data_IF_801021145639
#
_entry.id   IF_801021145639
#
_cell.length_a   1.000
_cell.length_b   1.000
_cell.length_c   1.000
_cell.angle_alpha   90.00
_cell.angle_beta   90.00
_cell.angle_gamma   90.00
#
_symmetry.space_group_name_H-M   'P 1'
#
loop_
_entity.id
_entity.type
_entity.pdbx_description
1 polymer ?
2 polymer ?
3 polymer ?
4 polymer ?
5 non-polymer ?
6 water ?
#
# COMPACT_ATOMS: atom_id res chain seq x y z
N UNK A 1 15.18 -2.16 -7.61
CA UNK A 1 13.93 -1.86 -6.83
C UNK A 1 14.24 -1.69 -5.33
N UNK A 2 13.30 -1.12 -4.58
CA UNK A 2 13.47 -0.95 -3.15
C UNK A 2 14.61 -0.11 -2.59
N UNK A 3 15.28 0.67 -3.42
CA UNK A 3 16.37 1.50 -2.95
C UNK A 3 16.09 2.96 -3.39
N UNK A 4 15.43 3.73 -2.51
CA UNK A 4 15.16 5.11 -2.93
C UNK A 4 16.42 5.97 -3.11
N UNK A 5 16.37 6.88 -4.09
CA UNK A 5 17.48 7.81 -4.35
C UNK A 5 17.48 8.89 -3.25
N UNK A 6 16.33 9.07 -2.62
CA UNK A 6 16.19 9.99 -1.48
C UNK A 6 15.88 9.06 -0.31
N UNK A 7 16.84 8.95 0.58
CA UNK A 7 16.71 8.06 1.73
C UNK A 7 15.69 8.48 2.77
N UNK A 8 14.81 7.54 3.18
CA UNK A 8 13.81 7.84 4.19
C UNK A 8 14.46 8.01 5.56
N UNK A 9 13.91 8.92 6.36
CA UNK A 9 14.42 9.22 7.69
C UNK A 9 13.29 8.90 8.65
N UNK A 10 13.51 7.96 9.58
CA UNK A 10 12.48 7.50 10.53
C UNK A 10 12.71 7.74 12.02
N UNK A 11 13.82 8.13 12.40
N UNK B 1 -2.86 7.56 8.10
CA UNK B 1 -2.04 6.97 9.19
C UNK B 1 -2.21 7.80 10.47
N UNK B 2 -2.68 7.17 11.55
CA UNK B 2 -2.87 7.86 12.82
C UNK B 2 -1.57 7.70 13.61
N UNK B 3 -1.07 8.80 14.17
CA UNK B 3 0.16 8.79 14.97
C UNK B 3 1.41 8.65 14.12
N UNK B 4 1.27 8.90 12.82
CA UNK B 4 2.40 8.81 11.93
C UNK B 4 3.22 10.10 12.00
N UNK B 5 4.04 10.30 10.99
CA UNK B 5 4.88 11.48 10.91
C UNK B 5 5.04 11.76 9.43
N UNK B 6 5.30 13.01 9.12
CA UNK B 6 5.52 13.43 7.77
C UNK B 6 6.82 12.77 7.28
N UNK B 7 6.81 12.26 6.04
CA UNK B 7 7.98 11.63 5.46
C UNK B 7 8.85 12.65 4.73
N UNK B 8 10.05 12.24 4.35
CA UNK B 8 10.95 13.09 3.57
C UNK B 8 10.40 13.03 2.11
N UNK B 9 10.18 14.21 1.49
CA UNK B 9 9.64 14.28 0.11
C UNK B 9 10.41 13.39 -0.88
N UNK B 10 9.72 12.39 -1.44
CA UNK B 10 10.35 11.52 -2.43
C UNK B 10 11.16 10.36 -1.88
N UNK B 11 11.08 10.14 -0.56
CA UNK B 11 11.82 9.05 0.05
C UNK B 11 11.14 7.68 -0.06
N UNK B 12 9.89 7.67 -0.57
CA UNK B 12 9.09 6.45 -0.80
C UNK B 12 8.59 6.69 -2.22
N UNK B 13 9.48 6.61 -3.22
CA UNK B 13 9.20 6.83 -4.64
C UNK B 13 8.23 5.92 -5.38
N UNK B 14 7.83 4.82 -4.77
CA UNK B 14 6.90 3.88 -5.38
C UNK B 14 5.47 4.20 -4.93
N UNK B 15 5.34 4.95 -3.84
CA UNK B 15 4.01 5.30 -3.35
C UNK B 15 3.27 6.13 -4.38
N UNK B 16 2.08 5.73 -4.76
CA UNK B 16 1.32 6.55 -5.70
C UNK B 16 -0.01 6.92 -5.07
N UNK B 17 -0.68 7.90 -5.67
CA UNK B 17 -1.97 8.34 -5.20
C UNK B 17 -3.03 7.95 -6.22
N UNK B 18 -4.09 7.33 -5.75
CA UNK B 18 -5.19 6.97 -6.64
C UNK B 18 -6.22 8.06 -6.42
N UNK B 19 -6.60 8.74 -7.49
CA UNK B 19 -7.57 9.82 -7.42
C UNK B 19 -8.60 9.65 -8.50
N UNK B 20 -9.87 9.89 -8.16
CA UNK B 20 -10.94 9.79 -9.18
C UNK B 20 -10.85 11.05 -10.06
N UNK B 21 -11.75 11.23 -11.02
CA UNK B 21 -11.69 12.40 -11.92
C UNK B 21 -11.91 13.79 -11.31
N UNK B 22 -12.45 13.83 -10.08
CA UNK B 22 -12.70 15.10 -9.41
C UNK B 22 -11.43 15.58 -8.67
N UNK B 23 -10.35 14.81 -8.77
CA UNK B 23 -9.09 15.17 -8.12
C UNK B 23 -9.03 14.68 -6.68
N UNK B 24 -9.96 13.81 -6.31
CA UNK B 24 -10.08 13.25 -4.95
C UNK B 24 -9.22 11.99 -4.67
N UNK B 25 -8.31 12.07 -3.71
CA UNK B 25 -7.46 10.93 -3.33
C UNK B 25 -8.34 9.95 -2.55
N UNK B 26 -8.43 8.72 -3.02
CA UNK B 26 -9.27 7.74 -2.33
C UNK B 26 -8.53 6.47 -1.92
N UNK B 27 -7.34 6.25 -2.49
CA UNK B 27 -6.53 5.08 -2.18
C UNK B 27 -5.06 5.30 -2.57
N UNK B 28 -4.17 4.60 -1.89
CA UNK B 28 -2.74 4.65 -2.20
C UNK B 28 -2.47 3.44 -3.09
N UNK B 29 -1.24 3.30 -3.55
CA UNK B 29 -0.88 2.20 -4.42
C UNK B 29 0.63 2.21 -4.58
N UNK B 30 1.22 1.09 -4.95
CA UNK B 30 2.67 1.05 -5.10
C UNK B 30 3.11 0.66 -6.51
N UNK B 31 4.04 1.43 -7.05
CA UNK B 31 4.60 1.17 -8.36
C UNK B 31 5.55 -0.05 -8.29
N UNK B 32 5.30 -1.09 -9.11
CA UNK B 32 6.20 -2.24 -9.10
C UNK B 32 7.13 -2.23 -10.32
N UNK B 33 6.81 -1.36 -11.28
CA UNK B 33 7.62 -1.17 -12.49
C UNK B 33 6.99 0.02 -13.21
N UNK B 34 7.50 0.41 -14.38
CA UNK B 34 6.98 1.58 -15.09
C UNK B 34 5.64 1.44 -15.78
N UNK B 35 5.01 0.29 -15.66
CA UNK B 35 3.74 0.09 -16.32
C UNK B 35 2.77 -0.58 -15.38
N UNK B 36 3.24 -0.87 -14.17
CA UNK B 36 2.38 -1.54 -13.24
C UNK B 36 2.39 -0.98 -11.84
N UNK B 37 1.18 -0.80 -11.29
CA UNK B 37 0.98 -0.30 -9.94
C UNK B 37 0.14 -1.35 -9.22
N UNK B 38 0.43 -1.57 -7.94
CA UNK B 38 -0.29 -2.56 -7.14
C UNK B 38 -1.11 -1.82 -6.11
N UNK B 39 -2.37 -2.21 -5.96
CA UNK B 39 -3.25 -1.57 -5.01
C UNK B 39 -4.22 -2.60 -4.42
N UNK B 40 -5.12 -2.16 -3.55
CA UNK B 40 -6.09 -3.06 -2.95
C UNK B 40 -7.28 -3.23 -3.91
N UNK B 41 -7.76 -4.47 -4.06
CA UNK B 41 -8.88 -4.72 -4.96
C UNK B 41 -10.13 -4.02 -4.45
N UNK B 42 -10.24 -3.86 -3.14
CA UNK B 42 -11.42 -3.22 -2.58
C UNK B 42 -11.52 -1.74 -2.94
N UNK B 43 -10.40 -1.14 -3.37
CA UNK B 43 -10.40 0.26 -3.75
C UNK B 43 -11.34 0.50 -4.91
N UNK B 44 -11.72 -0.59 -5.58
CA UNK B 44 -12.61 -0.55 -6.72
C UNK B 44 -12.20 0.42 -7.81
N UNK B 45 -10.98 0.28 -8.31
CA UNK B 45 -10.48 1.19 -9.35
C UNK B 45 -11.17 0.92 -10.70
N UNK B 46 -11.25 1.95 -11.54
CA UNK B 46 -11.83 1.87 -12.88
C UNK B 46 -10.88 2.67 -13.74
N UNK B 47 -11.07 2.59 -15.05
CA UNK B 47 -10.22 3.28 -15.99
C UNK B 47 -10.34 4.79 -16.00
N UNK B 48 -11.37 5.35 -15.37
CA UNK B 48 -11.51 6.81 -15.34
C UNK B 48 -10.69 7.42 -14.20
N UNK B 49 -10.30 6.58 -13.24
CA UNK B 49 -9.45 7.00 -12.12
C UNK B 49 -8.04 7.34 -12.65
N UNK B 50 -7.29 8.12 -11.89
CA UNK B 50 -5.94 8.51 -12.30
C UNK B 50 -4.91 8.14 -11.22
N UNK B 51 -3.72 7.75 -11.68
CA UNK B 51 -2.63 7.40 -10.80
C UNK B 51 -1.67 8.58 -10.76
N UNK B 52 -1.40 9.09 -9.57
CA UNK B 52 -0.49 10.20 -9.44
C UNK B 52 0.80 9.71 -8.80
N UNK B 53 1.93 10.04 -9.43
CA UNK B 53 3.25 9.67 -8.95
C UNK B 53 4.12 10.93 -8.80
N UNK B 54 5.18 10.86 -7.99
CA UNK B 54 6.05 12.00 -7.77
C UNK B 54 5.44 13.07 -6.86
N UNK B 55 4.38 12.69 -6.15
CA UNK B 55 3.68 13.61 -5.27
C UNK B 55 4.02 13.45 -3.80
N UNK B 56 4.12 14.58 -3.08
CA UNK B 56 4.40 14.57 -1.65
C UNK B 56 3.31 15.35 -0.95
N UNK B 57 3.07 16.58 -1.41
CA UNK B 57 2.05 17.45 -0.85
C UNK B 57 0.91 17.51 -1.87
N UNK B 58 -0.26 17.06 -1.48
CA UNK B 58 -1.43 17.08 -2.37
C UNK B 58 -1.89 18.51 -2.65
N UNK B 59 -1.71 19.37 -1.65
CA UNK B 59 -2.08 20.77 -1.78
C UNK B 59 -1.11 21.66 -2.54
N UNK B 60 0.00 21.10 -3.03
CA UNK B 60 0.97 21.92 -3.77
C UNK B 60 0.72 21.85 -5.27
N UNK B 61 0.90 23.00 -5.95
CA UNK B 61 0.73 23.05 -7.40
C UNK B 61 2.09 23.15 -8.09
N UNK B 62 3.16 23.29 -7.30
CA UNK B 62 4.49 23.43 -7.85
C UNK B 62 5.30 22.13 -7.89
N UNK B 63 4.61 20.99 -7.79
CA UNK B 63 5.32 19.71 -7.83
C UNK B 63 5.27 19.08 -9.20
N UNK B 64 6.40 18.52 -9.62
CA UNK B 64 6.53 17.85 -10.91
C UNK B 64 5.93 16.42 -10.83
N UNK B 65 4.66 16.33 -10.48
CA UNK B 65 4.00 15.05 -10.36
C UNK B 65 3.67 14.47 -11.75
N UNK B 66 3.47 13.15 -11.81
CA UNK B 66 3.13 12.46 -13.06
C UNK B 66 1.71 11.88 -12.99
N UNK B 67 0.80 12.47 -13.76
CA UNK B 67 -0.58 12.01 -13.78
C UNK B 67 -0.80 10.94 -14.84
N UNK B 68 -0.67 9.69 -14.43
CA UNK B 68 -0.79 8.54 -15.31
C UNK B 68 -2.20 7.95 -15.45
N UNK B 69 -2.56 7.64 -16.67
CA UNK B 69 -3.88 7.09 -16.96
C UNK B 69 -3.83 5.55 -16.92
N UNK B 70 -4.94 4.94 -16.51
CA UNK B 70 -5.02 3.50 -16.39
C UNK B 70 -5.58 2.84 -17.62
N UNK B 71 -4.80 1.94 -18.22
CA UNK B 71 -5.23 1.24 -19.42
C UNK B 71 -6.18 0.08 -19.08
N UNK B 72 -5.85 -0.69 -18.05
CA UNK B 72 -6.68 -1.84 -17.67
C UNK B 72 -6.53 -2.22 -16.19
N UNK B 73 -7.64 -2.60 -15.58
CA UNK B 73 -7.69 -2.97 -14.17
C UNK B 73 -7.71 -4.50 -14.09
N UNK B 74 -6.79 -5.05 -13.28
CA UNK B 74 -6.65 -6.51 -13.07
C UNK B 74 -6.94 -6.94 -11.64
N UNK B 75 -8.22 -7.16 -11.37
CA UNK B 75 -8.67 -7.58 -10.05
C UNK B 75 -8.37 -9.07 -9.86
N UNK B 76 -7.61 -9.41 -8.81
CA UNK B 76 -7.27 -10.81 -8.51
C UNK B 76 -8.57 -11.61 -8.53
N UNK B 77 -8.63 -12.67 -9.33
CA UNK B 77 -9.83 -13.50 -9.43
C UNK B 77 -10.15 -14.25 -8.12
N UNK B 78 -9.21 -14.24 -7.18
CA UNK B 78 -9.40 -14.89 -5.87
C UNK B 78 -10.00 -13.92 -4.84
N UNK B 79 -10.01 -12.63 -5.16
CA UNK B 79 -10.55 -11.60 -4.27
C UNK B 79 -11.99 -11.90 -3.80
N UNK B 80 -12.12 -12.04 -2.50
CA UNK B 80 -13.39 -12.33 -1.88
C UNK B 80 -13.92 -11.10 -1.17
N UNK B 81 -14.85 -10.40 -1.81
CA UNK B 81 -15.45 -9.17 -1.26
C UNK B 81 -16.27 -9.35 0.00
N UNK B 82 -16.72 -10.56 0.27
CA UNK B 82 -17.49 -10.80 1.48
C UNK B 82 -16.54 -10.77 2.67
N UNK B 83 -15.35 -11.33 2.49
CA UNK B 83 -14.33 -11.37 3.56
C UNK B 83 -13.17 -10.42 3.34
N UNK B 84 -13.10 -9.80 2.16
CA UNK B 84 -12.01 -8.91 1.78
C UNK B 84 -10.72 -9.72 1.75
N UNK B 85 -10.83 -10.99 1.38
CA UNK B 85 -9.63 -11.82 1.29
C UNK B 85 -9.04 -11.71 -0.10
N UNK B 86 -7.71 -11.81 -0.19
CA UNK B 86 -6.92 -11.71 -1.43
C UNK B 86 -7.14 -10.36 -2.08
N UNK B 87 -7.05 -9.33 -1.23
CA UNK B 87 -7.27 -7.94 -1.59
C UNK B 87 -6.14 -7.24 -2.36
N UNK B 88 -6.03 -7.60 -3.64
CA UNK B 88 -4.99 -7.06 -4.51
C UNK B 88 -5.49 -6.90 -5.97
N UNK B 89 -5.11 -5.80 -6.58
CA UNK B 89 -5.48 -5.49 -7.95
C UNK B 89 -4.27 -4.88 -8.59
N UNK B 90 -4.09 -5.21 -9.86
CA UNK B 90 -2.99 -4.68 -10.60
C UNK B 90 -3.58 -3.72 -11.62
N UNK B 91 -2.94 -2.58 -11.78
CA UNK B 91 -3.38 -1.62 -12.77
C UNK B 91 -2.28 -1.46 -13.83
N UNK B 92 -2.68 -1.56 -15.09
CA UNK B 92 -1.72 -1.41 -16.17
C UNK B 92 -1.88 -0.02 -16.72
N UNK B 93 -0.85 0.78 -16.57
CA UNK B 93 -0.83 2.18 -17.03
C UNK B 93 -0.74 2.24 -18.55
N UNK B 94 -1.56 3.10 -19.14
CA UNK B 94 -1.54 3.30 -20.60
C UNK B 94 -0.33 4.19 -20.89
N UNK B 95 -0.03 5.04 -19.91
CA UNK B 95 1.09 5.95 -19.97
C UNK B 95 2.21 5.41 -19.07
N UNK B 96 3.28 4.86 -19.65
CA UNK B 96 4.39 4.35 -18.85
C UNK B 96 5.05 5.45 -17.98
N UNK B 97 5.21 5.17 -16.69
CA UNK B 97 5.82 6.12 -15.76
C UNK B 97 7.31 6.30 -16.09
N UNK B 98 7.80 7.53 -15.91
CA UNK B 98 9.20 7.83 -16.14
C UNK B 98 9.81 7.78 -14.77
N UNK B 99 10.82 6.93 -14.57
CA UNK B 99 11.45 6.83 -13.27
C UNK B 99 12.48 7.94 -13.09
N UNK B 100 12.74 8.29 -11.84
CA UNK B 100 13.70 9.35 -11.52
C UNK B 100 14.07 9.27 -10.04
N UNK B 101 14.43 10.42 -9.47
CA UNK B 101 14.80 10.52 -8.07
C UNK B 101 13.61 10.28 -7.15
N UNK B 102 12.45 10.73 -7.60
CA UNK B 102 11.21 10.63 -6.83
C UNK B 102 10.19 9.61 -7.34
N UNK B 103 10.53 8.88 -8.41
CA UNK B 103 9.61 7.89 -8.95
C UNK B 103 10.36 6.60 -9.29
N UNK B 104 10.09 5.54 -8.53
CA UNK B 104 10.73 4.24 -8.76
C UNK B 104 9.94 3.06 -8.16
N UNK B 105 10.44 1.85 -8.31
CA UNK B 105 9.70 0.68 -7.84
C UNK B 105 10.07 0.07 -6.50
N UNK B 106 9.09 -0.55 -5.85
CA UNK B 106 9.31 -1.27 -4.60
C UNK B 106 9.65 -2.69 -5.06
N UNK B 107 10.35 -3.45 -4.24
CA UNK B 107 10.69 -4.83 -4.60
C UNK B 107 9.59 -5.79 -4.18
N UNK B 108 9.32 -6.80 -5.01
CA UNK B 108 8.33 -7.80 -4.67
C UNK B 108 9.05 -8.98 -4.00
N UNK B 109 8.41 -9.61 -2.99
CA UNK B 109 9.03 -10.75 -2.30
C UNK B 109 8.90 -12.07 -3.10
N UNK B 110 9.70 -13.07 -2.73
CA UNK B 110 9.62 -14.40 -3.35
C UNK B 110 8.47 -14.97 -2.55
N UNK B 111 7.67 -15.85 -3.17
CA UNK B 111 6.53 -16.45 -2.47
C UNK B 111 6.98 -17.18 -1.20
N UNK B 112 8.25 -17.56 -1.17
CA UNK B 112 8.87 -18.26 -0.05
C UNK B 112 9.43 -17.36 1.07
N UNK B 113 9.52 -16.06 0.81
CA UNK B 113 10.07 -15.12 1.81
C UNK B 113 9.35 -15.12 3.15
N UNK B 114 10.09 -15.25 4.25
CA UNK B 114 9.46 -15.19 5.56
C UNK B 114 9.72 -13.85 6.23
N UNK B 115 8.65 -13.28 6.79
CA UNK B 115 8.70 -11.99 7.46
C UNK B 115 8.16 -12.25 8.86
N UNK B 116 9.12 -12.45 9.77
CA UNK B 116 8.89 -12.79 11.19
C UNK B 116 8.06 -11.83 12.02
N UNK B 117 7.24 -12.33 12.94
CA UNK B 117 6.47 -11.45 13.80
C UNK B 117 7.53 -10.71 14.66
N UNK B 118 7.30 -9.43 14.95
CA UNK B 118 8.25 -8.68 15.76
C UNK B 118 9.04 -7.73 14.86
N UNK B 119 9.25 -8.11 13.61
CA UNK B 119 9.96 -7.31 12.64
C UNK B 119 9.33 -5.94 12.40
N UNK B 120 10.17 -4.90 12.54
CA UNK B 120 9.68 -3.56 12.27
C UNK B 120 9.73 -3.18 10.80
N UNK B 121 8.50 -2.99 10.29
CA UNK B 121 8.30 -2.51 8.92
C UNK B 121 7.72 -1.12 8.98
N UNK B 122 7.30 -0.61 7.84
CA UNK B 122 6.77 0.72 7.78
C UNK B 122 5.66 0.79 6.77
N UNK B 123 4.76 1.73 6.98
CA UNK B 123 3.63 1.93 6.08
C UNK B 123 3.50 3.43 5.82
N UNK B 124 3.06 3.79 4.61
CA UNK B 124 2.87 5.18 4.18
C UNK B 124 1.50 5.42 3.52
N UNK B 125 1.24 6.69 3.20
CA UNK B 125 -0.01 7.06 2.59
C UNK B 125 -0.55 8.38 3.12
N UNK B 126 -1.62 8.84 2.46
CA UNK B 126 -2.30 10.09 2.78
C UNK B 126 -3.67 9.88 3.44
N UNK B 127 -3.81 8.77 4.18
CA UNK B 127 -5.07 8.48 4.84
C UNK B 127 -5.22 9.27 6.12
N UNK B 128 -6.46 9.38 6.59
CA UNK B 128 -6.79 10.11 7.82
C UNK B 128 -5.71 10.00 8.90
N UNK B 129 -5.49 11.12 9.59
CA UNK B 129 -4.50 11.16 10.66
C UNK B 129 -5.19 11.07 12.01
N UNK B 130 -6.52 11.02 11.97
CA UNK B 130 -7.33 10.90 13.16
C UNK B 130 -8.79 10.76 12.79
N UNK B 131 -9.46 9.81 13.43
CA UNK B 131 -10.86 9.56 13.19
C UNK B 131 -11.68 10.23 14.29
N UNK C 3 -8.10 14.03 5.56
CA UNK C 3 -6.90 13.48 4.87
C UNK C 3 -5.82 14.59 4.92
N UNK C 4 -4.59 14.25 5.35
CA UNK C 4 -3.50 15.24 5.43
C UNK C 4 -2.91 15.48 4.02
N UNK C 5 -2.47 16.69 3.74
CA UNK C 5 -1.90 16.97 2.40
C UNK C 5 -0.58 16.31 2.07
N UNK C 6 0.33 16.28 3.02
CA UNK C 6 1.67 15.72 2.77
C UNK C 6 1.80 14.28 3.28
N UNK C 7 2.46 13.44 2.50
CA UNK C 7 2.67 12.02 2.79
C UNK C 7 3.14 11.73 4.20
N UNK C 8 2.40 10.85 4.87
CA UNK C 8 2.74 10.42 6.23
C UNK C 8 3.40 9.02 6.21
N UNK C 9 4.09 8.70 7.30
CA UNK C 9 4.79 7.44 7.42
C UNK C 9 4.74 7.04 8.88
N UNK C 10 4.92 5.75 9.14
CA UNK C 10 4.97 5.20 10.50
C UNK C 10 5.56 3.79 10.43
N UNK C 11 6.48 3.47 11.34
CA UNK C 11 7.06 2.14 11.39
C UNK C 11 6.18 1.38 12.39
N UNK C 12 5.97 0.09 12.18
CA UNK C 12 5.11 -0.68 13.06
C UNK C 12 5.56 -2.14 12.98
N UNK C 13 5.27 -2.94 14.03
CA UNK C 13 5.69 -4.34 14.02
C UNK C 13 4.69 -5.29 13.40
N UNK C 14 5.21 -6.39 12.85
CA UNK C 14 4.41 -7.45 12.27
C UNK C 14 3.95 -8.36 13.40
N UNK C 15 2.80 -8.97 13.20
CA UNK C 15 2.22 -9.87 14.20
C UNK C 15 2.02 -11.19 13.52
N UNK C 16 1.85 -12.26 14.30
CA UNK C 16 1.58 -13.57 13.70
C UNK C 16 0.05 -13.61 13.52
N UNK C 17 -0.44 -14.47 12.63
CA UNK C 17 -1.89 -14.56 12.41
C UNK C 17 -2.62 -15.06 13.67
N UNK C 18 -1.98 -16.00 14.39
CA UNK C 18 -2.51 -16.58 15.62
C UNK C 18 -2.81 -15.47 16.65
N UNK C 19 -1.80 -14.64 16.89
CA UNK C 19 -1.86 -13.51 17.80
C UNK C 19 -2.92 -12.55 17.29
N UNK C 20 -2.94 -12.33 15.97
CA UNK C 20 -3.92 -11.44 15.39
C UNK C 20 -5.35 -11.99 15.58
N UNK C 21 -5.47 -13.31 15.61
CA UNK C 21 -6.76 -13.96 15.83
C UNK C 21 -7.39 -13.53 17.14
N UNK C 22 -6.54 -13.20 18.11
CA UNK C 22 -7.03 -12.78 19.42
C UNK C 22 -7.83 -11.48 19.31
N UNK C 23 -7.50 -10.66 18.32
CA UNK C 23 -8.22 -9.40 18.13
C UNK C 23 -9.37 -9.59 17.17
N UNK C 24 -9.04 -10.16 16.02
CA UNK C 24 -9.97 -10.34 14.92
C UNK C 24 -10.64 -11.69 14.67
N UNK C 25 -10.34 -12.69 15.49
CA UNK C 25 -10.93 -14.00 15.34
C UNK C 25 -10.79 -14.66 13.99
N UNK C 26 -11.93 -15.07 13.41
CA UNK C 26 -11.93 -15.77 12.12
C UNK C 26 -11.87 -14.94 10.83
N UNK C 27 -11.96 -13.62 10.96
CA UNK C 27 -11.90 -12.79 9.77
C UNK C 27 -10.47 -12.81 9.16
N UNK C 28 -9.47 -13.15 9.98
CA UNK C 28 -8.09 -13.20 9.51
C UNK C 28 -7.85 -14.50 8.73
N UNK C 29 -7.57 -14.36 7.43
CA UNK C 29 -7.33 -15.49 6.54
C UNK C 29 -5.83 -15.63 6.22
N UNK C 30 -5.44 -16.75 5.62
CA UNK C 30 -4.01 -16.91 5.31
C UNK C 30 -3.44 -15.90 4.34
N UNK C 31 -4.31 -15.21 3.59
CA UNK C 31 -3.86 -14.19 2.64
C UNK C 31 -3.84 -12.82 3.28
N UNK C 32 -3.94 -12.78 4.60
CA UNK C 32 -3.92 -11.52 5.32
C UNK C 32 -2.71 -11.55 6.23
N UNK C 33 -2.18 -10.36 6.54
CA UNK C 33 -1.05 -10.22 7.44
C UNK C 33 -1.28 -8.96 8.29
N UNK C 34 -1.19 -9.11 9.60
CA UNK C 34 -1.40 -8.02 10.55
C UNK C 34 -0.13 -7.24 10.89
N UNK C 35 -0.33 -6.05 11.45
CA UNK C 35 0.75 -5.15 11.87
C UNK C 35 0.17 -3.97 12.66
N UNK C 36 0.90 -3.50 13.64
CA UNK C 36 0.42 -2.37 14.40
C UNK C 36 0.09 -2.71 15.83
N UNK C 37 -1.04 -2.17 16.31
CA UNK C 37 -1.48 -2.36 17.68
C UNK C 37 -0.35 -1.81 18.53
N UNK C 38 0.40 -0.88 17.94
CA UNK C 38 1.57 -0.31 18.55
C UNK C 38 1.53 1.17 18.90
N UNK C 39 0.35 1.78 18.98
CA UNK C 39 0.28 3.21 19.27
C UNK C 39 0.34 3.98 17.95
N UNK C 40 0.04 3.27 16.86
CA UNK C 40 0.06 3.84 15.53
C UNK C 40 -0.95 2.97 14.76
N UNK C 41 -1.56 3.51 13.70
CA UNK C 41 -2.52 2.74 12.91
C UNK C 41 -2.87 3.28 11.53
N UNK C 42 -2.92 2.41 10.52
CA UNK C 42 -3.31 2.86 9.17
C UNK C 42 -4.79 3.23 9.29
N UNK C 43 -5.31 4.03 8.37
CA UNK C 43 -6.70 4.48 8.50
C UNK C 43 -7.35 4.68 7.11
N UNK C 44 -8.60 5.12 7.11
CA UNK C 44 -9.30 5.33 5.84
C UNK C 44 -8.54 6.28 4.92
N UNK C 45 -8.34 5.86 3.67
CA UNK C 45 -7.61 6.67 2.71
C UNK C 45 -6.27 6.03 2.41
N UNK C 46 -5.73 5.28 3.38
CA UNK C 46 -4.46 4.56 3.20
C UNK C 46 -4.59 3.31 2.34
N UNK C 47 -5.76 2.67 2.39
CA UNK C 47 -6.07 1.46 1.63
C UNK C 47 -5.36 1.40 0.27
N UNK C 48 -4.76 0.25 -0.01
CA UNK C 48 -4.04 0.07 -1.26
C UNK C 48 -2.58 0.45 -1.15
N UNK C 49 -2.22 1.20 -0.11
CA UNK C 49 -0.85 1.62 0.09
C UNK C 49 0.10 0.48 0.47
N UNK C 50 1.38 0.80 0.69
CA UNK C 50 2.30 -0.27 1.04
C UNK C 50 2.70 -0.41 2.50
N UNK C 51 3.09 -1.64 2.82
CA UNK C 51 3.65 -2.00 4.12
C UNK C 51 4.92 -2.69 3.60
N UNK C 52 6.06 -2.04 3.80
CA UNK C 52 7.34 -2.56 3.35
C UNK C 52 8.29 -2.87 4.48
N UNK C 53 9.14 -3.85 4.24
CA UNK C 53 10.14 -4.26 5.23
C UNK C 53 11.45 -4.27 4.48
N UNK C 54 12.56 -3.96 5.16
CA UNK C 54 13.85 -3.99 4.48
C UNK C 54 14.46 -5.38 4.59
N UNK C 55 14.81 -5.96 3.43
CA UNK C 55 15.42 -7.28 3.34
C UNK C 55 16.61 -7.18 2.38
N UNK C 56 17.81 -7.40 2.92
CA UNK C 56 19.07 -7.34 2.16
C UNK C 56 19.33 -5.93 1.58
N UNK C 57 18.96 -4.89 2.32
CA UNK C 57 19.18 -3.54 1.84
C UNK C 57 18.03 -2.91 1.06
N UNK C 58 17.19 -3.74 0.47
CA UNK C 58 16.07 -3.24 -0.31
C UNK C 58 14.72 -3.30 0.41
N UNK C 59 13.88 -2.31 0.12
CA UNK C 59 12.53 -2.28 0.67
C UNK C 59 11.69 -3.27 -0.15
N UNK C 60 11.03 -4.19 0.54
CA UNK C 60 10.20 -5.21 -0.10
C UNK C 60 8.71 -5.05 0.31
N UNK C 61 7.82 -5.14 -0.68
CA UNK C 61 6.38 -5.02 -0.45
C UNK C 61 5.95 -6.29 0.28
N UNK C 62 5.56 -6.14 1.55
CA UNK C 62 5.10 -7.27 2.31
C UNK C 62 3.58 -7.24 2.45
N UNK C 63 3.01 -6.05 2.53
CA UNK C 63 1.57 -5.97 2.67
C UNK C 63 0.91 -4.79 1.98
N UNK C 64 -0.37 -4.96 1.67
CA UNK C 64 -1.17 -3.91 1.02
C UNK C 64 -2.25 -3.49 2.02
N UNK C 65 -2.26 -2.20 2.38
CA UNK C 65 -3.25 -1.67 3.32
C UNK C 65 -4.66 -2.15 2.93
N UNK C 66 -5.32 -2.84 3.84
CA UNK C 66 -6.62 -3.40 3.56
C UNK C 66 -7.77 -2.97 4.48
N UNK C 67 -7.80 -3.48 5.71
CA UNK C 67 -8.89 -3.13 6.62
C UNK C 67 -8.43 -3.14 8.06
N UNK C 68 -9.34 -2.89 8.99
CA UNK C 68 -8.97 -2.88 10.39
C UNK C 68 -10.04 -2.21 11.20
N UNK C 69 -9.65 -1.66 12.36
CA UNK C 69 -10.58 -0.95 13.26
C UNK C 69 -11.31 0.18 12.53
N UNK C 70 -12.61 0.32 12.75
CA UNK C 70 -13.40 1.38 12.09
C UNK C 70 -13.06 2.81 12.54
N UNK C 71 -12.41 2.94 13.70
CA UNK C 71 -12.00 4.24 14.24
C UNK C 71 -10.47 4.31 14.21
N UNK C 72 -9.85 3.38 13.50
CA UNK C 72 -8.39 3.34 13.39
C UNK C 72 -7.67 3.43 14.74
N UNK C 73 -8.13 2.64 15.71
CA UNK C 73 -7.52 2.66 17.03
C UNK C 73 -6.10 2.12 16.95
N UNK C 74 -5.18 2.81 17.62
CA UNK C 74 -3.77 2.43 17.60
C UNK C 74 -3.37 1.25 18.48
N UNK C 75 -4.31 0.65 19.18
CA UNK C 75 -3.96 -0.49 20.05
C UNK C 75 -4.48 -1.82 19.50
N UNK C 76 -5.12 -1.76 18.33
CA UNK C 76 -5.69 -2.89 17.62
C UNK C 76 -4.88 -2.96 16.31
N UNK C 77 -4.58 -4.16 15.81
CA UNK C 77 -3.80 -4.33 14.58
C UNK C 77 -4.51 -4.14 13.25
N UNK C 78 -3.89 -3.40 12.34
CA UNK C 78 -4.47 -3.19 11.02
C UNK C 78 -4.25 -4.45 10.18
N UNK C 79 -5.12 -4.70 9.21
CA UNK C 79 -4.97 -5.90 8.39
C UNK C 79 -4.56 -5.54 6.98
N UNK C 80 -3.49 -6.17 6.51
CA UNK C 80 -2.92 -5.96 5.18
C UNK C 80 -2.97 -7.25 4.37
N UNK C 81 -2.97 -7.11 3.05
CA UNK C 81 -2.97 -8.27 2.17
C UNK C 81 -1.53 -8.80 2.18
N UNK C 82 -1.37 -10.09 2.45
CA UNK C 82 -0.04 -10.73 2.49
C UNK C 82 0.47 -10.96 1.08
N UNK C 83 1.39 -10.11 0.67
CA UNK C 83 1.98 -10.17 -0.66
C UNK C 83 2.62 -11.51 -1.08
N UNK C 84 3.25 -12.23 -0.14
CA UNK C 84 3.88 -13.51 -0.47
C UNK C 84 2.91 -14.52 -1.07
N UNK C 85 1.67 -14.50 -0.57
CA UNK C 85 0.63 -15.41 -1.04
C UNK C 85 -0.04 -14.91 -2.33
N UNK C 86 0.33 -13.73 -2.77
CA UNK C 86 -0.30 -13.16 -3.95
C UNK C 86 0.69 -12.90 -5.08
N UNK C 87 1.97 -12.89 -4.76
CA UNK C 87 3.02 -12.62 -5.70
C UNK C 87 3.09 -13.55 -6.92
N UNK C 88 2.73 -14.83 -6.74
CA UNK C 88 2.77 -15.75 -7.88
C UNK C 88 1.72 -15.30 -8.91
N UNK C 89 0.55 -14.88 -8.42
CA UNK C 89 -0.50 -14.38 -9.29
C UNK C 89 0.03 -13.14 -10.02
N UNK C 90 0.73 -12.26 -9.28
CA UNK C 90 1.31 -11.05 -9.85
C UNK C 90 2.28 -11.41 -11.00
N UNK C 91 3.13 -12.40 -10.77
CA UNK C 91 4.10 -12.84 -11.78
C UNK C 91 3.36 -13.31 -13.04
N UNK C 92 2.37 -14.18 -12.85
CA UNK C 92 1.58 -14.72 -13.95
C UNK C 92 0.91 -13.58 -14.74
N UNK C 93 0.39 -12.58 -14.03
CA UNK C 93 -0.27 -11.47 -14.71
C UNK C 93 0.67 -10.59 -15.53
N UNK C 94 1.85 -10.28 -14.98
CA UNK C 94 2.80 -9.45 -15.70
C UNK C 94 3.28 -10.19 -16.95
N UNK C 95 3.60 -11.46 -16.78
CA UNK C 95 4.09 -12.28 -17.90
C UNK C 95 3.08 -12.40 -19.04
N UNK C 96 1.81 -12.50 -18.70
CA UNK C 96 0.79 -12.65 -19.73
C UNK C 96 0.32 -11.36 -20.43
N UNK C 97 0.50 -10.22 -19.78
CA UNK C 97 0.04 -8.94 -20.31
C UNK C 97 1.14 -7.92 -20.54
N UNK D 1 -15.22 -4.12 12.24
CA UNK D 1 -13.99 -3.65 11.55
C UNK D 1 -14.43 -2.47 10.69
N UNK D 2 -13.71 -2.29 9.59
CA UNK D 2 -14.00 -1.25 8.62
C UNK D 2 -12.91 -1.31 7.56
N UNK D 3 -13.30 -1.18 6.29
CA UNK D 3 -12.33 -1.20 5.18
C UNK D 3 -11.47 0.06 5.23
N UNK D 4 -10.18 -0.06 4.91
CA UNK D 4 -9.27 1.10 4.92
C UNK D 4 -8.92 1.68 3.54
N UNK D 5 -10.19 2.37 3.41
CA UNK D 5 -11.12 1.93 2.37
#
# INVERSE_FOLDING_TARGET
CGVPAIQPVLSGL
IVNGEEAVPGSWPWQVSLQDKTGFHFCGGSLINENWVVTAAHCGVTTSDVVVAGEFDQGSSSEKIQKLKIAKVFKNSKYNSLTINNDITLLKLSTAASFSQTVSAVCLPSASDDFAAGTTCVTTGWGLTRY
ANTPDRLQQASLPLLSNTNCKKYWGTKIKDAMICAGASGVSSCMGDSGGPLVCKKNGAWTLVGIVSWGSSTCSTSTPGVYARVTALVNWVQQTLAAN
PGAYD
#
